data_IF_523610315836
#
_entry.id   IF_523610315836
#
_cell.length_a   1.000
_cell.length_b   1.000
_cell.length_c   1.000
_cell.angle_alpha   90.00
_cell.angle_beta   90.00
_cell.angle_gamma   90.00
#
_symmetry.space_group_name_H-M   'P 1'
#
loop_
_entity.id
_entity.type
_entity.pdbx_description
1 polymer ?
#
# COMPACT_ATOMS: atom_id res chain seq x y z
N UNK A 1 -50.29 -44.52 14.31
CA UNK A 1 -48.79 -44.02 13.72
C UNK A 1 -48.69 -45.53 12.15
N UNK A 2 -48.79 -45.20 11.11
CA UNK A 2 -49.78 -43.92 10.21
C UNK A 2 -49.44 -44.60 8.72
N UNK A 3 -50.47 -44.94 8.42
CA UNK A 3 -50.54 -45.75 6.95
C UNK A 3 -50.68 -44.42 6.13
N UNK A 4 -51.24 -43.53 6.00
CA UNK A 4 -50.95 -41.97 5.70
C UNK A 4 -49.91 -41.71 5.82
N UNK A 5 -49.03 -42.02 6.85
CA UNK A 5 -47.21 -41.30 6.84
C UNK A 5 -46.66 -42.26 5.66
N UNK A 6 -46.99 -43.14 5.32
CA UNK A 6 -46.37 -44.18 4.34
C UNK A 6 -46.76 -43.73 2.80
N UNK A 7 -48.00 -43.85 2.47
CA UNK A 7 -48.59 -43.07 1.72
C UNK A 7 -48.47 -41.81 0.78
N UNK A 8 -48.71 -40.83 2.16
CA UNK A 8 -47.72 -39.55 1.33
C UNK A 8 -46.13 -39.68 1.21
N UNK A 9 -44.81 -40.73 2.02
CA UNK A 9 -43.90 -40.66 1.58
C UNK A 9 -43.62 -41.25 0.48
N UNK A 10 -44.30 -41.88 0.02
CA UNK A 10 -44.16 -43.03 -1.41
C UNK A 10 -44.69 -41.77 -2.72
N UNK A 11 -45.70 -41.26 -2.40
CA UNK A 11 -46.06 -39.71 -2.74
C UNK A 11 -45.02 -38.77 -3.26
N UNK A 12 -44.71 -38.45 -2.33
CA UNK A 12 -43.26 -37.86 -2.08
C UNK A 12 -41.52 -38.16 -2.72
N UNK A 13 -41.70 -39.52 -2.80
CA UNK A 13 -40.77 -39.94 -3.14
C UNK A 13 -40.88 -40.23 -5.18
N UNK A 14 -42.16 -40.44 -5.37
CA UNK A 14 -42.43 -40.86 -6.82
C UNK A 14 -42.76 -39.22 -7.21
N UNK A 15 -42.65 -38.14 -6.16
CA UNK A 15 -42.89 -36.95 -7.21
C UNK A 15 -41.61 -36.31 -7.30
N UNK A 16 -40.52 -36.35 -6.30
CA UNK A 16 -39.33 -36.33 -6.77
C UNK A 16 -38.54 -37.35 -7.41
N UNK A 17 -38.69 -38.46 -7.62
CA UNK A 17 -38.11 -38.80 -9.02
C UNK A 17 -38.49 -38.54 -10.12
N UNK A 18 -39.83 -37.81 -10.09
CA UNK A 18 -40.60 -37.31 -11.28
C UNK A 18 -39.93 -35.91 -11.51
N UNK A 19 -39.91 -35.28 -10.71
CA UNK A 19 -38.82 -33.93 -10.85
C UNK A 19 -37.50 -34.37 -10.90
N UNK A 20 -36.96 -35.37 -10.42
CA UNK A 20 -35.30 -35.67 -10.75
C UNK A 20 -35.38 -36.04 -12.24
N UNK A 21 -36.62 -36.82 -13.21
CA UNK A 21 -35.97 -37.13 -14.34
C UNK A 21 -36.50 -36.20 -15.35
N UNK A 22 -37.10 -34.84 -15.00
CA UNK A 22 -37.77 -34.00 -15.66
C UNK A 22 -36.04 -32.87 -15.37
N UNK A 23 -35.20 -32.96 -14.07
CA UNK A 23 -34.53 -32.41 -14.11
C UNK A 23 -33.43 -32.56 -15.10
N UNK A 24 -33.44 -34.56 -14.97
CA UNK A 24 -32.23 -34.61 -15.96
C UNK A 24 -32.40 -34.53 -17.64
N UNK A 25 -33.82 -34.84 -18.00
CA UNK A 25 -34.46 -34.39 -19.33
C UNK A 25 -33.93 -33.05 -19.52
N UNK A 26 -33.99 -32.26 -18.77
CA UNK A 26 -34.33 -30.22 -18.73
C UNK A 26 -32.28 -30.42 -18.91
N UNK A 27 -31.61 -30.54 -17.92
CA UNK A 27 -30.45 -30.91 -18.11
C UNK A 27 -29.39 -31.86 -19.59
N UNK A 28 -30.32 -32.69 -20.08
CA UNK A 28 -29.77 -33.22 -21.06
C UNK A 28 -29.94 -32.41 -22.26
N UNK A 29 -30.97 -31.74 -22.42
CA UNK A 29 -31.32 -30.50 -23.66
C UNK A 29 -30.47 -29.84 -23.45
N UNK A 30 -30.14 -29.05 -22.09
CA UNK A 30 -29.13 -28.10 -22.20
C UNK A 30 -27.48 -28.42 -22.53
N UNK A 31 -27.26 -28.94 -22.02
CA UNK A 31 -25.90 -30.07 -22.26
C UNK A 31 -26.19 -29.99 -23.87
N UNK A 32 -26.82 -31.30 -24.45
CA UNK A 32 -26.85 -30.98 -26.06
C UNK A 32 -26.86 -29.28 -26.42
N UNK A 33 -27.41 -28.56 -26.36
CA UNK A 33 -27.51 -27.15 -26.96
C UNK A 33 -26.19 -26.58 -26.49
N UNK A 34 -25.79 -26.45 -25.24
CA UNK A 34 -25.03 -26.12 -25.07
C UNK A 34 -23.52 -26.56 -25.18
N UNK A 35 -23.71 -27.70 -25.37
CA UNK A 35 -22.19 -28.18 -25.99
C UNK A 35 -21.91 -28.29 -27.15
N UNK A 36 -22.85 -28.34 -28.19
CA UNK A 36 -22.85 -27.88 -29.34
C UNK A 36 -22.49 -26.44 -29.88
N UNK A 37 -22.78 -25.58 -29.09
CA UNK A 37 -22.02 -24.11 -29.34
C UNK A 37 -20.68 -23.97 -28.50
N UNK A 38 -20.79 -24.22 -27.56
CA UNK A 38 -19.94 -23.78 -26.32
C UNK A 38 -19.24 -25.47 -25.61
N UNK A 39 -17.82 -25.36 -26.54
CA UNK A 39 -16.91 -26.43 -25.63
C UNK A 39 -16.53 -25.89 -24.43
N UNK A 40 -16.72 -26.36 -23.18
CA UNK A 40 -16.41 -26.41 -21.75
C UNK A 40 -14.74 -26.16 -21.41
N UNK A 41 -13.62 -26.81 -22.74
CA UNK A 41 -12.78 -26.50 -22.67
C UNK A 41 -12.50 -25.20 -23.50
N UNK A 42 -13.17 -24.51 -24.07
CA UNK A 42 -12.69 -23.14 -24.74
C UNK A 42 -13.18 -22.34 -23.80
N UNK A 43 -13.95 -22.83 -23.33
CA UNK A 43 -14.61 -21.53 -22.18
C UNK A 43 -13.26 -21.77 -20.92
N UNK A 44 -12.92 -22.51 -20.48
CA UNK A 44 -11.53 -22.30 -19.29
C UNK A 44 -10.55 -21.75 -20.37
N UNK A 45 -10.22 -21.76 -20.94
CA UNK A 45 -9.47 -21.37 -21.86
C UNK A 45 -9.41 -19.84 -22.34
N UNK A 46 -10.31 -19.53 -22.05
CA UNK A 46 -10.95 -18.01 -22.57
C UNK A 46 -10.96 -17.37 -21.15
N UNK A 47 -11.19 -17.74 -20.00
CA UNK A 47 -11.00 -17.76 -18.70
C UNK A 47 -9.71 -16.99 -18.43
N UNK A 48 -8.81 -18.23 -18.70
CA UNK A 48 -7.77 -18.30 -18.08
C UNK A 48 -7.13 -17.23 -18.99
N UNK A 49 -7.06 -16.77 -20.61
CA UNK A 49 -6.97 -15.62 -21.21
C UNK A 49 -7.13 -14.48 -20.89
N UNK A 50 -8.62 -14.44 -20.58
CA UNK A 50 -8.94 -13.00 -19.83
C UNK A 50 -8.22 -12.50 -18.25
N UNK A 51 -8.19 -13.77 -17.35
CA UNK A 51 -7.34 -13.65 -16.59
C UNK A 51 -5.83 -13.15 -16.73
N UNK A 52 -5.17 -13.85 -17.97
CA UNK A 52 -3.49 -13.67 -17.98
C UNK A 52 -3.68 -12.05 -18.35
N UNK A 53 -4.78 -11.55 -19.25
CA UNK A 53 -4.79 -10.31 -19.91
C UNK A 53 -5.11 -9.20 -18.45
N UNK A 54 -5.60 -9.61 -17.49
CA UNK A 54 -6.44 -8.81 -16.70
C UNK A 54 -4.78 -8.73 -15.63
N UNK A 55 -3.80 -9.49 -15.18
CA UNK A 55 -3.10 -9.57 -14.71
C UNK A 55 -1.73 -8.66 -15.23
N UNK A 56 -1.79 -9.26 -16.54
CA UNK A 56 -0.76 -8.26 -17.82
C UNK A 56 -0.81 -6.86 -17.69
N UNK A 57 -2.58 -6.05 -18.03
CA UNK A 57 -2.71 -5.30 -17.65
C UNK A 57 -2.63 -4.02 -16.39
N UNK A 58 -2.38 -5.06 -15.21
CA UNK A 58 -2.46 -4.87 -13.76
C UNK A 58 -0.70 -4.92 -14.03
N UNK A 59 0.61 -5.35 -14.44
CA UNK A 59 1.31 -5.13 -14.23
C UNK A 59 1.95 -3.95 -15.07
N UNK A 60 1.41 -4.08 -16.48
CA UNK A 60 2.31 -2.86 -17.24
C UNK A 60 1.87 -1.31 -16.38
N UNK A 61 0.51 -1.41 -15.41
CA UNK A 61 -0.13 0.18 -15.14
C UNK A 61 1.03 -0.17 -13.64
N UNK A 62 1.69 -0.64 -13.03
CA UNK A 62 2.33 -0.59 -12.23
C UNK A 62 3.82 -0.34 -12.41
N UNK A 63 4.28 -1.07 -13.32
CA UNK A 63 5.86 -1.12 -13.53
C UNK A 63 6.07 -0.25 -15.02
N UNK A 64 5.65 -0.16 -15.71
CA UNK A 64 5.85 0.08 -16.64
C UNK A 64 5.51 1.87 -16.95
N UNK A 65 4.31 2.43 -16.31
CA UNK A 65 3.87 3.82 -16.18
C UNK A 65 4.89 4.62 -15.26
N UNK A 66 5.97 5.03 -15.63
CA UNK A 66 6.72 5.60 -14.46
C UNK A 66 5.69 6.61 -13.59
N UNK A 67 5.70 6.54 -12.49
CA UNK A 67 5.28 7.21 -11.41
C UNK A 67 6.64 7.44 -9.86
N UNK A 68 6.15 9.11 -9.49
CA UNK A 68 7.21 9.09 -8.37
C UNK A 68 5.95 9.06 -7.04
N UNK A 69 6.74 8.63 -6.09
CA UNK A 69 6.26 9.08 -4.93
C UNK A 69 7.44 8.73 -4.00
N UNK A 70 7.66 9.69 -3.15
CA UNK A 70 8.42 9.28 -1.48
C UNK A 70 7.91 9.37 -0.42
N UNK A 71 8.28 8.84 0.54
CA UNK A 71 7.88 8.57 1.65
C UNK A 71 9.17 8.61 2.92
N UNK A 72 8.47 9.64 3.88
CA UNK A 72 9.23 10.09 5.22
C UNK A 72 8.84 9.19 6.38
N UNK A 73 9.27 8.07 6.92
CA UNK A 73 9.02 7.63 8.46
C UNK A 73 10.18 8.46 9.47
N UNK A 74 9.48 9.06 10.16
CA UNK A 74 9.64 9.95 11.39
C UNK A 74 9.87 9.14 12.59
N UNK A 75 10.64 9.33 13.35
CA UNK A 75 10.39 8.90 14.87
C UNK A 75 11.23 9.85 16.05
N UNK A 76 10.27 10.00 16.55
CA UNK A 76 10.66 11.03 17.73
C UNK A 76 10.87 10.42 18.77
N UNK A 77 12.02 10.38 19.83
CA UNK A 77 12.06 10.35 21.00
C UNK A 77 12.59 11.06 22.14
N UNK A 78 12.24 11.38 23.49
CA UNK A 78 12.99 12.01 24.30
C UNK A 78 13.58 11.26 25.67
N UNK A 79 14.34 11.74 25.79
CA UNK A 79 15.10 10.82 27.46
C UNK A 79 15.84 12.09 28.34
N UNK A 80 16.55 11.25 29.46
CA UNK A 80 17.03 12.03 30.28
C UNK A 80 18.29 12.91 29.42
N UNK A 81 18.79 12.33 29.05
CA UNK A 81 20.25 13.34 28.41
C UNK A 81 19.54 14.12 26.69
N UNK A 82 18.44 14.60 26.52
CA UNK A 82 18.21 15.11 25.35
C UNK A 82 17.36 14.79 24.22
N UNK A 83 16.51 14.50 23.00
CA UNK A 83 16.03 14.35 22.52
C UNK A 83 16.45 13.60 20.84
N UNK A 84 15.89 12.99 20.40
CA UNK A 84 16.83 11.54 19.34
C UNK A 84 15.48 12.09 18.30
N UNK A 85 15.51 12.33 17.01
CA UNK A 85 15.35 12.20 15.91
C UNK A 85 15.83 11.23 14.73
N UNK A 86 14.80 10.43 14.44
CA UNK A 86 15.08 9.00 13.47
C UNK A 86 14.67 9.24 12.24
N UNK A 87 15.04 9.17 11.03
CA UNK A 87 14.07 9.67 9.78
C UNK A 87 14.77 8.46 8.94
N UNK A 88 13.98 7.95 7.97
CA UNK A 88 13.95 6.97 7.04
C UNK A 88 13.29 7.26 5.89
N UNK A 89 13.91 7.55 4.42
CA UNK A 89 13.55 8.00 3.31
C UNK A 89 13.12 6.60 2.48
N UNK A 90 11.96 6.74 2.16
CA UNK A 90 11.97 5.80 1.28
C UNK A 90 11.23 6.11 -0.11
N UNK A 91 11.77 5.54 -0.92
CA UNK A 91 11.42 5.37 -2.44
C UNK A 91 10.55 4.77 -3.15
N UNK A 92 8.91 5.38 -2.79
CA UNK A 92 8.23 4.46 -3.43
C UNK A 92 7.53 4.12 -4.63
N UNK A 93 8.53 5.26 -5.27
CA UNK A 93 8.14 5.62 -7.03
C UNK A 93 8.66 4.00 -7.88
N UNK A 94 8.59 3.98 -9.04
CA UNK A 94 9.15 3.16 -9.89
C UNK A 94 10.04 3.15 -10.45
N UNK A 95 10.80 4.94 -10.64
CA UNK A 95 11.81 4.89 -11.00
C UNK A 95 13.07 5.74 -9.85
N UNK A 96 14.15 5.48 -9.82
CA UNK A 96 15.16 6.05 -8.90
C UNK A 96 14.56 7.73 -8.80
N UNK A 97 15.18 8.05 -7.40
CA UNK A 97 15.22 9.79 -7.42
C UNK A 97 17.22 10.09 -7.61
N UNK A 98 16.98 11.03 -8.07
CA UNK A 98 18.41 11.44 -8.10
C UNK A 98 18.85 12.99 -6.59
N UNK A 99 19.76 13.52 -7.03
CA UNK A 99 20.38 14.90 -6.60
C UNK A 99 19.69 15.20 -4.90
N UNK A 100 19.59 14.16 -3.93
CA UNK A 100 18.49 13.89 -2.86
C UNK A 100 19.09 14.68 -1.55
N UNK A 101 18.77 15.93 -1.39
CA UNK A 101 18.35 16.95 -0.13
C UNK A 101 18.07 17.04 0.83
N UNK A 102 18.18 16.32 1.93
CA UNK A 102 17.22 15.98 3.00
C UNK A 102 17.84 16.50 4.41
N UNK A 103 16.61 17.96 5.49
CA UNK A 103 16.95 18.25 5.91
C UNK A 103 16.15 18.14 7.47
N UNK A 104 16.65 18.18 7.93
CA UNK A 104 15.65 17.40 9.53
C UNK A 104 15.87 18.76 11.21
N UNK A 105 15.26 19.63 10.69
CA UNK A 105 15.27 20.78 11.68
C UNK A 105 14.60 20.22 13.21
N UNK A 106 14.91 20.75 13.90
CA UNK A 106 14.10 20.83 15.46
C UNK A 106 14.03 22.36 15.88
N UNK A 107 13.26 22.66 16.09
CA UNK A 107 12.49 24.23 16.13
C UNK A 107 11.96 24.65 17.52
N UNK A 108 12.05 25.30 18.15
CA UNK A 108 11.86 24.94 19.83
C UNK A 108 10.41 25.87 19.68
N UNK A 109 9.43 26.18 20.39
CA UNK A 109 7.81 27.07 20.20
C UNK A 109 8.22 28.62 19.87
N UNK A 110 9.25 29.54 20.02
CA UNK A 110 9.68 30.19 19.24
C UNK A 110 9.68 30.82 18.26
N UNK A 111 10.37 29.36 17.27
CA UNK A 111 10.51 29.41 16.27
C UNK A 111 12.25 29.31 15.64
N UNK A 112 12.54 29.13 16.79
CA UNK A 112 14.05 29.47 16.82
C UNK A 112 14.24 27.92 16.72
N UNK A 113 15.48 27.63 15.52
CA UNK A 113 16.24 26.25 15.14
C UNK A 113 17.03 26.17 16.48
N UNK A 114 16.93 24.95 16.99
CA UNK A 114 17.40 24.71 17.90
C UNK A 114 19.05 23.72 17.47
N UNK A 115 18.13 22.83 16.56
CA UNK A 115 19.52 21.61 15.94
C UNK A 115 19.41 21.23 14.70
N UNK A 116 20.38 20.83 13.78
CA UNK A 116 19.74 20.16 12.51
C UNK A 116 20.59 19.73 12.02
N UNK A 117 20.17 18.22 11.14
CA UNK A 117 20.69 17.20 10.44
C UNK A 117 20.49 17.59 8.75
N UNK A 118 21.65 17.11 7.78
CA UNK A 118 21.38 17.47 6.68
C UNK A 118 21.85 16.51 6.05
N UNK A 119 21.18 15.77 5.30
CA UNK A 119 21.65 14.40 4.30
C UNK A 119 21.36 14.47 3.09
N UNK A 120 22.54 14.17 2.38
CA UNK A 120 23.16 14.54 0.77
C UNK A 120 23.35 13.10 0.18
N UNK A 121 22.66 12.47 -1.10
CA UNK A 121 22.56 11.28 -1.90
C UNK A 121 22.72 11.58 -3.37
N UNK A 122 23.51 10.96 -3.55
CA UNK A 122 23.33 10.97 -5.11
C UNK A 122 21.77 10.20 -5.74
N UNK A 123 21.64 9.15 -5.69
CA UNK A 123 20.18 8.55 -5.89
C UNK A 123 20.09 7.50 -5.20
N UNK A 124 18.54 7.38 -5.04
CA UNK A 124 17.83 6.22 -4.40
C UNK A 124 17.68 5.21 -5.62
N UNK A 125 17.09 4.42 -5.58
CA UNK A 125 16.76 3.11 -6.63
C UNK A 125 15.20 3.16 -5.94
N UNK A 126 14.60 2.93 -7.05
CA UNK A 126 12.68 2.63 -6.94
C UNK A 126 13.13 1.15 -5.71
N UNK A 127 11.64 1.21 -5.22
CA UNK A 127 11.35 0.46 -4.10
C UNK A 127 12.45 0.21 -3.21
N UNK A 128 13.52 1.05 -2.74
CA UNK A 128 14.10 0.79 -1.87
C UNK A 128 14.15 2.15 -0.45
N UNK A 129 14.91 1.58 0.59
CA UNK A 129 14.45 2.45 1.67
C UNK A 129 15.62 2.79 1.98
N UNK A 130 16.51 4.03 2.80
CA UNK A 130 17.63 4.44 3.50
C UNK A 130 17.24 5.26 5.10
N UNK A 131 17.79 4.05 5.87
CA UNK A 131 17.81 4.73 7.53
C UNK A 131 19.55 4.69 7.93
N UNK A 132 19.74 4.78 9.11
CA UNK A 132 21.11 4.60 9.34
C UNK A 132 21.25 5.98 10.16
N UNK A 133 22.40 6.35 11.15
CA UNK A 133 22.99 7.37 11.62
C UNK A 133 23.05 8.34 10.97
N UNK A 134 23.65 8.74 9.89
CA UNK A 134 23.24 10.22 8.73
C UNK A 134 21.85 10.52 9.23
N UNK A 135 20.92 9.88 9.05
CA UNK A 135 19.48 10.21 9.11
C UNK A 135 19.46 10.47 10.61
N UNK A 136 19.87 10.23 11.73
CA UNK A 136 19.92 10.70 12.93
C UNK A 136 20.29 12.04 13.24
N UNK A 137 18.83 12.73 14.04
CA UNK A 137 19.47 14.14 14.38
C UNK A 137 19.47 13.70 16.43
N UNK A 138 20.39 14.38 16.79
CA UNK A 138 20.49 14.05 18.17
C UNK A 138 20.29 15.65 18.72
N UNK A 139 19.82 15.65 19.77
CA UNK A 139 19.40 17.54 20.24
C UNK A 139 20.12 17.12 21.60
N UNK A 140 21.26 18.02 22.19
CA UNK A 140 21.77 17.91 23.55
C UNK A 140 21.53 19.47 23.81
N UNK A 141 20.67 19.21 25.30
CA UNK A 141 20.76 20.46 26.14
C UNK A 141 19.49 21.23 26.00
N UNK A 142 18.58 20.71 25.30
CA UNK A 142 16.91 21.51 25.32
C UNK A 142 16.16 20.56 26.40
N UNK A 143 14.89 20.93 26.60
CA UNK A 143 14.37 20.37 27.59
C UNK A 143 13.42 19.77 26.89
N UNK A 144 13.03 18.14 27.72
CA UNK A 144 12.37 17.29 27.49
C UNK A 144 10.92 17.84 28.30
N UNK A 145 10.83 19.04 28.88
CA UNK A 145 9.58 19.32 29.26
C UNK A 145 7.99 20.69 28.15
N UNK A 146 9.28 21.14 27.28
CA UNK A 146 9.04 22.17 26.21
C UNK A 146 8.28 21.19 25.14
N UNK A 147 7.77 21.88 24.37
CA UNK A 147 6.75 21.76 22.93
C UNK A 147 8.41 22.21 21.82
N UNK A 148 8.60 21.01 21.09
CA UNK A 148 9.18 21.69 19.57
C UNK A 148 8.65 21.12 18.28
N UNK A 149 8.97 21.17 17.69
CA UNK A 149 8.68 21.00 15.89
C UNK A 149 9.08 20.60 14.97
N UNK A 150 9.42 19.60 14.68
CA UNK A 150 10.34 18.43 13.50
C UNK A 150 9.78 19.13 12.39
N UNK A 151 10.65 19.68 11.84
CA UNK A 151 10.77 19.64 10.15
C UNK A 151 11.55 19.26 9.43
N UNK A 152 11.10 18.56 8.25
CA UNK A 152 11.49 17.69 7.26
C UNK A 152 11.44 18.36 6.08
N UNK A 153 12.51 18.91 5.10
CA UNK A 153 12.61 19.16 3.91
C UNK A 153 13.16 18.22 3.44
N UNK A 154 12.52 17.81 2.53
CA UNK A 154 13.16 16.73 1.17
C UNK A 154 13.00 17.90 -0.32
N UNK A 155 14.55 17.58 -0.93
CA UNK A 155 14.93 18.08 -2.03
C UNK A 155 15.70 16.94 -3.12
N UNK A 156 14.99 16.66 -4.16
CA UNK A 156 15.04 15.75 -5.13
C UNK A 156 15.33 15.61 -6.70
N UNK A 157 16.01 15.48 -7.13
CA UNK A 157 15.19 15.11 -8.68
C UNK A 157 14.51 14.26 -8.58
N UNK A 158 13.45 13.82 -9.98
CA UNK A 158 12.97 12.67 -10.43
C UNK A 158 13.45 12.61 -12.04
N UNK A 159 12.60 11.86 -12.51
CA UNK A 159 12.43 11.35 -14.11
C UNK A 159 11.18 12.81 -14.75
N UNK A 160 10.84 13.51 -14.07
CA UNK A 160 9.97 14.68 -14.56
C UNK A 160 10.46 16.15 -13.98
N UNK A 161 11.06 15.90 -13.44
CA UNK A 161 12.31 17.57 -12.92
C UNK A 161 12.55 17.28 -11.43
N UNK A 162 12.45 18.62 -10.78
CA UNK A 162 12.74 19.13 -9.57
C UNK A 162 11.51 18.68 -8.63
N UNK A 163 11.41 18.21 -7.53
CA UNK A 163 10.57 18.34 -6.38
C UNK A 163 11.14 18.64 -4.93
N UNK A 164 10.57 19.49 -4.53
CA UNK A 164 10.67 20.24 -3.03
C UNK A 164 9.49 19.56 -1.47
N UNK A 165 9.35 18.41 -1.06
CA UNK A 165 8.93 18.31 -0.04
C UNK A 165 8.62 18.74 1.50
N UNK A 166 7.99 19.14 1.82
CA UNK A 166 8.22 19.96 3.06
C UNK A 166 6.82 19.30 4.04
N UNK A 167 7.27 18.42 5.08
CA UNK A 167 6.49 17.76 6.43
C UNK A 167 6.90 18.39 7.75
N UNK A 168 5.70 18.57 9.10
CA UNK A 168 6.47 19.83 9.79
C UNK A 168 4.95 18.66 11.25
N UNK A 169 5.84 18.85 12.27
CA UNK A 169 5.22 17.86 13.41
C UNK A 169 5.72 18.14 14.63
N UNK A 170 4.60 19.03 15.11
CA UNK A 170 4.33 19.24 16.79
C UNK A 170 4.94 18.10 17.49
N UNK A 171 6.01 17.45 18.60
CA UNK A 171 5.88 17.13 19.45
C UNK A 171 6.95 17.47 20.88
N UNK A 172 6.73 16.67 21.78
CA UNK A 172 7.13 16.91 22.89
C UNK A 172 6.03 16.39 24.00
N UNK A 173 4.76 15.96 23.86
CA UNK A 173 3.52 15.80 24.66
C UNK A 173 4.00 14.31 24.95
N UNK A 174 4.72 13.89 24.32
CA UNK A 174 4.84 12.21 24.43
C UNK A 174 6.99 11.89 24.28
N UNK A 175 6.73 10.72 25.03
CA UNK A 175 8.16 10.29 25.48
C UNK A 175 8.83 9.61 23.80
N UNK A 176 7.94 9.13 23.14
CA UNK A 176 8.48 8.74 21.86
C UNK A 176 6.93 8.54 20.70
N UNK A 177 7.12 9.57 19.86
CA UNK A 177 6.13 9.75 18.53
C UNK A 177 6.90 9.41 17.62
N UNK A 178 5.78 9.10 16.49
CA UNK A 178 5.76 8.37 15.25
C UNK A 178 4.83 8.98 14.11
N UNK A 179 5.88 9.49 12.93
CA UNK A 179 4.64 9.83 11.89
C UNK A 179 5.27 9.32 10.49
N UNK A 180 4.52 9.12 9.72
CA UNK A 180 4.70 8.74 8.39
C UNK A 180 3.92 9.47 7.51
N UNK A 181 4.63 10.70 7.16
CA UNK A 181 4.85 11.46 5.62
C UNK A 181 4.55 10.55 4.22
N UNK A 182 3.72 10.80 3.31
CA UNK A 182 3.94 10.47 2.12
C UNK A 182 3.77 11.42 0.69
N UNK A 183 4.69 11.49 0.13
CA UNK A 183 4.48 12.37 -1.02
C UNK A 183 2.93 12.13 -1.84
N UNK A 184 2.19 12.87 -2.24
CA UNK A 184 0.86 12.41 -3.45
C UNK A 184 1.44 11.75 -4.51
N UNK A 185 0.64 10.49 -4.54
CA UNK A 185 1.00 10.02 -6.16
C UNK A 185 0.41 11.00 -7.46
N UNK A 186 2.02 10.82 -8.20
CA UNK A 186 1.65 12.26 -9.63
C UNK A 186 2.22 10.61 -10.63
N UNK A 187 1.62 10.15 -11.50
CA UNK A 187 1.64 9.27 -13.21
C UNK A 187 2.48 11.14 -13.89
N UNK A 188 3.66 10.48 -14.36
CA UNK A 188 4.41 11.06 -15.36
C UNK A 188 3.88 10.86 -16.79
#
# INVERSE_FOLDING_TARGET
MGLLEKLKGEESIEERDIDSQVAHEVLEKIEEGARRHISPTRVIFASIAVMLLLATSAFVLTWIVPYDRVSVDVVYRQGGPGHVVLVELDNKGSRTIEDIDLHIRFIDSNGIEVARSIFNRDSLPAHTSIAGDDLELLVEGASVWEDYTIEILLNYEYYGGDRSERWTHDVGGWTMEMFVDKSPYRFL
#
